data_IF_031119912610
#
_entry.id   IF_031119912610
#
_cell.length_a   1.000
_cell.length_b   1.000
_cell.length_c   1.000
_cell.angle_alpha   90.00
_cell.angle_beta   90.00
_cell.angle_gamma   90.00
#
_symmetry.space_group_name_H-M   'P 1'
#
loop_
_entity.id
_entity.type
_entity.pdbx_description
1 polymer ?
#
# COMPACT_ATOMS: atom_id res chain seq x y z
N UNK A 1 -13.39 -33.13 -19.17
CA UNK A 1 -12.19 -33.13 -19.52
C UNK A 1 -11.89 -31.59 -18.80
N UNK A 2 -12.05 -30.83 -19.52
CA UNK A 2 -11.18 -29.36 -19.11
C UNK A 2 -11.68 -28.81 -17.83
N UNK A 3 -12.61 -29.37 -17.70
CA UNK A 3 -13.50 -29.10 -15.80
C UNK A 3 -13.03 -29.23 -14.91
N UNK A 4 -12.60 -30.78 -14.88
CA UNK A 4 -12.06 -31.38 -14.03
C UNK A 4 -10.47 -30.25 -13.69
N UNK A 5 -9.83 -30.41 -14.60
CA UNK A 5 -8.54 -29.04 -15.11
C UNK A 5 -8.78 -28.32 -13.88
N UNK A 6 -9.81 -27.40 -14.51
CA UNK A 6 -10.08 -25.59 -14.00
C UNK A 6 -10.52 -25.71 -13.01
N UNK A 7 -11.34 -26.81 -12.79
CA UNK A 7 -11.70 -27.26 -10.80
C UNK A 7 -10.22 -27.47 -10.05
N UNK A 8 -9.37 -27.63 -10.61
CA UNK A 8 -8.51 -28.02 -9.05
C UNK A 8 -7.39 -27.02 -9.38
N UNK A 9 -7.39 -26.34 -10.62
CA UNK A 9 -6.56 -24.89 -11.10
C UNK A 9 -7.12 -24.23 -10.19
N UNK A 10 -8.18 -24.06 -10.39
CA UNK A 10 -8.90 -22.61 -9.64
C UNK A 10 -8.58 -22.44 -7.89
N UNK A 11 -9.11 -23.59 -7.05
CA UNK A 11 -8.81 -23.01 -5.80
C UNK A 11 -7.19 -22.87 -5.61
N UNK A 12 -6.18 -23.38 -6.52
CA UNK A 12 -4.83 -22.91 -6.44
C UNK A 12 -4.59 -21.35 -6.31
N UNK A 13 -5.12 -20.92 -7.39
CA UNK A 13 -5.06 -19.31 -8.05
C UNK A 13 -5.85 -18.66 -6.89
N UNK A 14 -6.63 -19.08 -6.26
CA UNK A 14 -7.54 -18.56 -5.50
C UNK A 14 -7.11 -18.08 -3.60
N UNK A 15 -6.35 -19.38 -3.67
CA UNK A 15 -5.17 -19.52 -2.66
C UNK A 15 -3.84 -18.51 -2.50
N UNK A 16 -3.57 -18.20 -3.97
CA UNK A 16 -1.99 -17.77 -4.17
C UNK A 16 -2.46 -16.30 -3.96
N UNK A 17 -3.69 -15.98 -4.38
CA UNK A 17 -4.45 -14.74 -4.24
C UNK A 17 -4.44 -14.65 -2.43
N UNK A 18 -4.86 -15.05 -2.16
CA UNK A 18 -5.09 -14.98 -0.83
C UNK A 18 -4.20 -14.89 0.13
N UNK A 19 -2.82 -15.09 -0.15
CA UNK A 19 -1.61 -14.86 0.78
C UNK A 19 -1.25 -14.03 0.26
N UNK A 20 -1.33 -13.03 -1.01
CA UNK A 20 -0.35 -11.32 -1.24
C UNK A 20 -1.36 -10.67 -0.24
N UNK A 21 -0.07 -9.66 0.23
CA UNK A 21 -0.87 -8.66 0.90
C UNK A 21 -1.54 -7.41 -0.21
N UNK A 22 -2.62 -6.95 -0.29
CA UNK A 22 -2.92 -6.11 -0.84
C UNK A 22 -2.58 -4.34 -0.65
N UNK A 23 -1.97 -3.95 -1.27
CA UNK A 23 -1.53 -2.26 -1.17
C UNK A 23 -2.11 -1.62 -2.33
N UNK A 24 -2.85 -0.47 -1.25
CA UNK A 24 -3.46 0.87 -2.10
C UNK A 24 -2.57 2.00 -2.15
N UNK A 25 -1.67 2.55 -3.56
CA UNK A 25 -1.08 3.86 -3.53
C UNK A 25 -2.18 4.57 -3.89
N UNK A 26 -1.37 5.61 -3.30
CA UNK A 26 -2.02 6.86 -3.47
C UNK A 26 -1.12 8.20 -3.41
N UNK A 27 -1.56 8.38 -4.97
CA UNK A 27 -0.24 9.22 -5.64
C UNK A 27 -0.92 9.91 -6.64
N UNK A 28 -0.84 11.70 -6.58
CA UNK A 28 -1.46 12.07 -8.36
C UNK A 28 -0.24 11.57 -8.99
N UNK A 29 0.96 11.44 -8.90
CA UNK A 29 2.00 11.02 -9.63
C UNK A 29 1.81 9.99 -10.77
N UNK A 30 0.48 9.67 -11.47
CA UNK A 30 0.49 8.82 -12.04
C UNK A 30 2.13 7.20 -12.38
N UNK A 31 2.91 8.50 -13.10
CA UNK A 31 4.38 7.58 -13.63
C UNK A 31 4.83 6.78 -12.23
N UNK A 32 4.81 7.39 -10.99
CA UNK A 32 5.42 7.16 -10.11
C UNK A 32 4.91 6.03 -9.46
N UNK A 33 2.80 6.07 -9.52
CA UNK A 33 2.64 4.97 -8.67
C UNK A 33 2.52 4.25 -9.75
N UNK A 34 2.16 3.92 -11.07
CA UNK A 34 2.19 2.86 -12.16
C UNK A 34 3.68 2.03 -12.17
N UNK A 35 4.55 2.81 -11.67
CA UNK A 35 6.06 1.65 -12.07
C UNK A 35 6.24 1.29 -10.36
N UNK A 36 5.70 2.14 -9.46
CA UNK A 36 5.94 1.27 -8.04
C UNK A 36 4.66 0.38 -8.11
N UNK A 37 3.84 -0.02 -8.50
CA UNK A 37 2.55 -0.95 -8.91
C UNK A 37 3.88 -2.11 -9.28
N UNK A 38 4.51 -1.74 -10.67
CA UNK A 38 4.67 -2.95 -11.27
C UNK A 38 5.81 -3.78 -10.68
N UNK A 39 6.36 -2.64 -9.93
CA UNK A 39 7.62 -3.08 -9.87
C UNK A 39 7.55 -4.16 -8.17
N UNK A 40 6.53 -3.93 -7.33
CA UNK A 40 5.95 -4.20 -6.37
C UNK A 40 5.26 -5.62 -6.96
N UNK A 41 4.57 -5.98 -7.90
CA UNK A 41 3.65 -7.07 -8.05
C UNK A 41 4.93 -7.95 -8.68
N UNK A 42 5.78 -7.61 -8.95
CA UNK A 42 7.25 -8.47 -9.44
C UNK A 42 7.55 -9.45 -8.40
N UNK A 43 7.48 -8.92 -7.40
CA UNK A 43 8.35 -9.71 -6.42
C UNK A 43 7.01 -10.75 -5.95
N UNK A 44 6.18 -10.55 -6.61
CA UNK A 44 5.08 -11.95 -6.33
C UNK A 44 4.48 -11.89 -4.69
N UNK A 45 4.83 -10.96 -4.17
CA UNK A 45 3.96 -10.45 -2.68
C UNK A 45 3.19 -9.88 -2.60
N UNK A 46 2.63 -9.10 -3.63
CA UNK A 46 1.73 -8.14 -3.56
C UNK A 46 0.85 -7.73 -4.84
N UNK A 47 -1.02 -7.33 -4.20
CA UNK A 47 -1.33 -7.00 -5.63
C UNK A 47 -1.66 -5.37 -5.40
N UNK A 48 -1.26 -5.01 -6.30
CA UNK A 48 -1.63 -3.30 -5.73
C UNK A 48 -2.33 -2.86 -6.93
N UNK A 49 -3.31 -1.47 -6.25
CA UNK A 49 -4.24 -0.83 -6.53
C UNK A 49 -3.44 0.62 -6.82
N UNK A 50 -3.84 1.33 -7.61
CA UNK A 50 -3.54 3.04 -7.82
C UNK A 50 -4.68 3.51 -7.52
N UNK A 51 -4.60 5.16 -6.76
CA UNK A 51 -5.57 5.83 -6.72
C UNK A 51 -4.81 7.15 -7.20
N UNK A 52 -5.07 7.71 -7.79
CA UNK A 52 -4.07 9.04 -8.61
C UNK A 52 -5.03 10.24 -8.24
N UNK A 53 -6.01 10.17 -7.63
CA UNK A 53 -7.09 11.46 -7.12
C UNK A 53 -7.52 11.10 -5.90
N UNK A 54 -7.33 11.97 -4.72
CA UNK A 54 -7.40 12.13 -3.53
C UNK A 54 -8.46 12.16 -3.32
N UNK A 55 -9.21 13.04 -3.96
CA UNK A 55 -10.66 13.77 -3.65
C UNK A 55 -11.15 11.88 -3.36
N UNK A 56 -10.82 10.37 -4.28
CA UNK A 56 -11.74 9.46 -4.39
C UNK A 56 -10.95 8.60 -3.17
N UNK A 57 -9.40 9.01 -2.55
CA UNK A 57 -8.72 8.18 -2.16
C UNK A 57 -9.78 7.59 -0.61
N UNK A 58 -10.11 7.78 -0.06
CA UNK A 58 -10.99 7.36 0.96
C UNK A 58 -12.26 6.34 0.37
N UNK A 59 -12.85 7.09 -0.78
CA UNK A 59 -13.78 5.51 -1.63
C UNK A 59 -13.36 4.30 -1.71
N UNK A 60 -12.01 4.91 -2.35
CA UNK A 60 -11.20 3.58 -3.01
C UNK A 60 -10.79 3.03 -2.12
N UNK A 61 -10.42 3.21 -0.77
CA UNK A 61 -9.81 2.32 0.19
C UNK A 61 -11.02 1.53 0.55
N UNK A 62 -12.38 2.46 0.81
CA UNK A 62 -13.48 1.87 1.41
C UNK A 62 -13.41 0.32 0.57
N UNK A 63 -13.51 1.02 -0.96
CA UNK A 63 -13.96 -0.31 -2.30
C UNK A 63 -13.09 -1.57 -2.13
N UNK A 64 -11.39 -1.39 -1.60
CA UNK A 64 -10.39 -2.48 -1.95
C UNK A 64 -10.21 -2.82 -0.83
N UNK A 65 -10.08 -1.89 0.38
CA UNK A 65 -9.85 -2.83 1.71
C UNK A 65 -7.96 -3.30 2.14
N UNK A 66 -7.43 -2.13 1.86
CA UNK A 66 -5.70 -2.85 1.49
C UNK A 66 -5.51 -3.23 3.02
N UNK A 67 -4.37 -4.37 2.93
CA UNK A 67 -3.58 -4.11 4.22
C UNK A 67 -2.55 -3.31 4.43
N UNK A 68 -2.73 -2.00 3.21
CA UNK A 68 -1.89 -1.17 3.71
C UNK A 68 -1.86 -0.02 2.64
N UNK A 69 -1.69 1.10 2.89
CA UNK A 69 -1.67 2.51 2.00
C UNK A 69 -0.59 3.17 2.23
N UNK A 70 0.21 3.29 0.72
CA UNK A 70 1.25 4.17 1.14
C UNK A 70 0.63 4.95 0.07
N UNK A 71 1.07 6.40 0.82
CA UNK A 71 0.02 7.65 0.75
C UNK A 71 0.83 8.90 0.60
N UNK A 72 1.09 9.95 -0.63
CA UNK A 72 1.92 10.67 -0.97
C UNK A 72 1.05 11.85 -0.08
N UNK A 73 1.94 12.83 0.77
CA UNK A 73 1.57 13.90 1.47
C UNK A 73 1.29 14.73 0.52
N UNK A 74 2.09 15.35 -0.31
CA UNK A 74 2.39 16.27 -0.92
C UNK A 74 1.76 16.36 -2.44
N UNK A 75 0.37 16.37 -2.48
CA UNK A 75 -0.46 16.44 -3.47
C UNK A 75 -0.87 18.12 -3.86
N UNK A 76 -0.98 18.12 -5.01
CA UNK A 76 -0.95 19.73 -4.92
C UNK A 76 -3.09 20.18 -4.62
N UNK A 77 -3.72 18.89 -5.21
CA UNK A 77 -5.21 19.34 -4.59
C UNK A 77 -6.05 19.18 -3.16
N UNK A 78 -4.92 18.01 -2.57
CA UNK A 78 -5.43 17.67 -1.44
C UNK A 78 -4.49 17.43 -0.02
N UNK A 79 -4.06 17.63 0.76
CA UNK A 79 -3.06 17.45 1.80
C UNK A 79 -3.06 15.84 2.37
N UNK A 80 -2.35 15.53 1.98
CA UNK A 80 -2.39 13.87 2.22
C UNK A 80 -2.59 13.59 4.05
N UNK A 81 -2.10 14.44 5.01
CA UNK A 81 -2.48 14.14 6.08
C UNK A 81 -3.77 14.56 6.30
N UNK A 82 -4.57 15.62 5.45
CA UNK A 82 -6.54 15.07 5.68
C UNK A 82 -6.59 13.95 4.88
N UNK A 83 -6.18 13.11 3.77
CA UNK A 83 -6.78 12.27 3.53
C UNK A 83 -6.31 10.95 4.32
N UNK A 84 -4.96 11.34 5.08
CA UNK A 84 -5.15 10.09 6.09
C UNK A 84 -6.10 9.70 7.46
N UNK A 85 -6.28 11.26 8.01
CA UNK A 85 -7.12 11.23 9.15
C UNK A 85 -8.49 11.00 8.82
N UNK A 86 -9.12 11.26 7.20
CA UNK A 86 -10.62 10.94 7.10
C UNK A 86 -10.47 8.90 7.18
N UNK A 87 -9.33 8.66 6.58
CA UNK A 87 -9.08 7.16 6.37
C UNK A 87 -9.46 6.59 7.81
N UNK A 88 -8.55 6.93 9.02
CA UNK A 88 -8.20 6.58 10.48
C UNK A 88 -9.52 7.23 10.99
N UNK A 89 -10.81 7.72 10.36
CA UNK A 89 -11.73 7.94 10.95
C UNK A 89 -13.07 6.85 10.68
N UNK A 90 -12.81 6.09 9.70
CA UNK A 90 -13.26 5.01 9.27
C UNK A 90 -13.03 3.95 9.92
N UNK A 91 -14.58 3.32 10.59
CA UNK A 91 -13.95 2.26 11.47
C UNK A 91 -13.66 1.08 10.63
N UNK A 92 -13.83 0.86 9.22
CA UNK A 92 -13.18 -0.09 8.77
C UNK A 92 -12.11 0.08 8.01
N UNK A 93 -11.79 0.93 7.76
CA UNK A 93 -10.28 1.44 7.81
C UNK A 93 -9.20 1.58 8.76
N UNK A 94 -9.55 1.70 10.00
CA UNK A 94 -9.08 2.60 10.83
C UNK A 94 -7.74 2.04 11.66
N UNK A 95 -7.47 0.77 11.18
CA UNK A 95 -6.54 -0.38 11.51
C UNK A 95 -5.72 -0.62 10.49
N UNK A 96 -5.98 0.34 8.92
CA UNK A 96 -5.08 -0.25 7.75
C UNK A 96 -4.02 1.04 8.55
N UNK A 97 -2.31 0.34 8.35
CA UNK A 97 -1.56 0.87 8.44
C UNK A 97 -1.24 2.11 6.95
N UNK A 98 -0.45 3.07 7.62
CA UNK A 98 -0.55 3.84 6.61
C UNK A 98 1.09 4.42 6.20
N UNK A 99 1.77 4.20 5.22
CA UNK A 99 3.35 4.45 5.39
C UNK A 99 3.13 6.04 4.33
N UNK A 100 3.43 7.51 4.35
CA UNK A 100 3.74 8.51 3.96
C UNK A 100 5.24 8.20 2.52
N UNK A 101 4.59 9.10 1.55
CA UNK A 101 5.42 9.04 0.79
C UNK A 101 6.05 10.83 0.41
N UNK A 102 6.71 11.38 0.32
CA UNK A 102 6.95 12.53 0.40
C UNK A 102 8.13 13.55 -0.25
N UNK A 103 8.11 13.78 -1.39
CA UNK A 103 9.49 14.94 -1.49
C UNK A 103 9.64 16.19 -0.78
N UNK A 104 9.03 16.47 0.81
CA UNK A 104 9.27 17.31 1.73
C UNK A 104 10.45 17.34 2.36
N UNK A 105 10.51 15.87 2.59
CA UNK A 105 11.87 15.56 3.61
C UNK A 105 12.86 14.95 2.90
N UNK A 106 14.03 15.35 3.87
CA UNK A 106 15.51 14.54 3.42
C UNK A 106 15.84 12.94 3.93
N UNK A 107 16.46 12.24 2.94
CA UNK A 107 16.82 11.16 4.20
C UNK A 107 17.35 10.84 5.47
N UNK A 108 17.81 12.15 5.14
CA UNK A 108 18.69 12.40 6.66
C UNK A 108 17.30 12.28 8.13
N UNK A 109 16.28 12.75 7.46
CA UNK A 109 15.02 13.15 8.29
C UNK A 109 14.35 11.66 8.35
N UNK A 110 14.42 11.12 7.74
CA UNK A 110 13.63 9.50 7.44
C UNK A 110 14.51 8.89 8.65
N UNK A 111 15.51 8.32 8.25
CA UNK A 111 16.45 8.02 9.20
C UNK A 111 16.38 8.18 10.68
N UNK A 112 16.05 9.32 11.30
CA UNK A 112 16.23 9.31 12.39
C UNK A 112 14.86 8.97 13.07
N UNK A 113 14.13 8.13 12.11
CA UNK A 113 12.82 7.69 12.87
C UNK A 113 11.51 8.48 13.49
N UNK A 114 11.48 9.98 12.55
CA UNK A 114 10.41 10.62 13.05
C UNK A 114 9.13 10.03 12.20
N UNK A 115 7.92 10.53 12.44
CA UNK A 115 6.71 9.86 11.76
C UNK A 115 6.07 10.97 11.66
N UNK A 116 5.11 11.05 11.12
CA UNK A 116 4.31 12.01 10.72
C UNK A 116 2.59 12.11 10.68
N UNK A 117 1.28 12.65 12.12
CA UNK A 117 1.04 11.70 12.68
C UNK A 117 0.67 10.91 12.85
N UNK A 118 2.01 10.22 13.75
CA UNK A 118 2.22 8.92 14.27
C UNK A 118 2.48 7.76 13.01
N UNK A 119 2.49 8.14 11.49
CA UNK A 119 2.75 7.31 10.88
C UNK A 119 4.18 7.07 10.25
N UNK A 120 5.13 6.40 9.69
CA UNK A 120 5.93 6.12 9.53
C UNK A 120 6.17 7.03 7.97
N UNK A 121 7.65 7.71 7.66
CA UNK A 121 7.39 8.22 5.89
C UNK A 121 8.76 7.57 5.15
N UNK A 122 8.79 7.60 4.22
CA UNK A 122 9.50 7.52 3.10
C UNK A 122 10.07 8.89 2.47
N UNK A 123 11.36 8.96 1.86
CA UNK A 123 11.48 10.54 1.31
C UNK A 123 11.65 10.07 -0.25
N UNK A 124 11.16 10.40 -1.21
CA UNK A 124 10.93 10.37 -2.60
C UNK A 124 12.61 11.35 -3.33
N UNK A 125 13.54 10.45 -4.02
CA UNK A 125 12.82 9.13 -4.42
C UNK A 125 12.99 7.87 -4.06
N UNK A 126 12.36 7.02 -4.43
CA UNK A 126 12.56 5.61 -3.41
C UNK A 126 12.88 4.71 -4.48
N UNK A 127 13.57 3.70 -3.60
CA UNK A 127 14.71 2.20 -4.42
C UNK A 127 13.38 1.63 -4.01
N UNK A 128 13.34 0.36 -4.65
CA UNK A 128 12.46 -0.94 -4.39
C UNK A 128 12.45 -1.47 -3.04
N UNK A 129 14.03 -2.09 -3.15
CA UNK A 129 14.15 -2.76 -1.77
C UNK A 129 13.66 -1.70 -0.55
N UNK A 130 14.07 -0.16 -0.50
CA UNK A 130 13.83 0.14 0.42
C UNK A 130 11.84 -0.03 0.65
N UNK A 131 11.30 0.27 -0.29
CA UNK A 131 9.93 0.75 -0.46
C UNK A 131 9.50 -1.05 0.00
N UNK A 132 9.72 -2.12 -0.24
CA UNK A 132 9.84 -3.04 0.42
C UNK A 132 9.98 -3.80 1.71
N UNK A 133 10.94 -2.98 2.29
CA UNK A 133 11.42 -2.81 3.68
C UNK A 133 10.04 -2.45 4.37
N UNK A 134 9.84 -1.36 3.77
CA UNK A 134 9.31 -0.33 4.74
C UNK A 134 7.58 -0.46 4.61
N UNK A 135 6.99 -1.42 3.85
CA UNK A 135 5.71 -2.32 3.59
C UNK A 135 5.95 -3.33 4.44
N UNK A 136 6.99 -4.12 4.42
CA UNK A 136 7.36 -5.28 5.43
C UNK A 136 7.13 -5.19 7.05
N UNK A 137 7.88 -3.75 7.37
CA UNK A 137 7.98 -3.38 8.23
C UNK A 137 6.66 -3.15 8.81
N UNK A 138 5.85 -2.47 8.31
CA UNK A 138 4.34 -2.34 8.16
C UNK A 138 3.12 -2.87 8.49
N UNK A 139 3.39 -4.26 7.78
CA UNK A 139 2.17 -5.04 7.78
C UNK A 139 1.85 -5.69 8.76
N UNK A 140 0.81 -5.63 8.95
CA UNK A 140 0.43 -6.79 10.10
C UNK A 140 0.84 -8.07 10.30
N UNK A 141 1.04 -8.56 11.28
CA UNK A 141 2.03 -10.40 11.41
C UNK A 141 1.11 -11.08 10.03
N UNK A 142 0.87 -11.16 9.19
CA UNK A 142 0.28 -12.09 8.08
C UNK A 142 1.49 -13.50 8.00
N UNK A 143 2.35 -13.46 8.25
CA UNK A 143 3.50 -14.59 8.52
C UNK A 143 2.70 -15.33 9.64
N UNK A 144 1.93 -14.90 10.25
CA UNK A 144 1.68 -15.84 11.43
C UNK A 144 0.76 -16.92 10.46
N UNK A 145 -0.33 -16.66 10.07
CA UNK A 145 -1.50 -17.52 9.35
C UNK A 145 -0.34 -18.13 7.98
N UNK A 146 0.29 -17.70 7.26
CA UNK A 146 1.27 -18.23 6.35
C UNK A 146 1.80 -19.78 7.00
N UNK A 147 2.43 -19.33 8.39
CA UNK A 147 3.54 -20.08 8.64
C UNK A 147 2.56 -21.72 9.40
N UNK A 148 0.88 -21.37 9.01
CA UNK A 148 0.25 -22.33 9.51
C UNK A 148 0.37 -23.12 8.40
#
# INVERSE_FOLDING_TARGET
MNRTVEANFFPQLVESIKEKACILIIDNNRDFAHSAKLALERTGRYIVYEENDASKAHQTAQGVKPDLILLDIAMPEADGGEVAARIESDPTLNRTPIVFLTALVTKAETKSGLQIQGHPFLAKPIGIPELVAAIEQSLPARAVKGGL
#
